data_IF_117587878898
#
_entry.id   IF_117587878898
#
_cell.length_a   1.000
_cell.length_b   1.000
_cell.length_c   1.000
_cell.angle_alpha   90.00
_cell.angle_beta   90.00
_cell.angle_gamma   90.00
#
_symmetry.space_group_name_H-M   'P 1'
#
loop_
_entity.id
_entity.type
_entity.pdbx_description
1 polymer ?
#
# COMPACT_ATOMS: atom_id res chain seq x y z
N UNK A 1 13.12 12.98 2.93
CA UNK A 1 13.38 14.27 1.96
C UNK A 1 14.33 13.67 1.24
N UNK A 2 13.62 13.79 -0.08
CA UNK A 2 13.82 13.10 -1.35
C UNK A 2 15.48 13.98 -1.44
N UNK A 3 16.32 14.05 -1.05
CA UNK A 3 18.04 14.56 -1.52
C UNK A 3 18.32 14.31 -3.07
N UNK A 4 17.41 13.62 -3.79
CA UNK A 4 17.87 12.76 -5.25
C UNK A 4 17.51 14.10 -6.28
N UNK A 5 17.06 14.73 -5.97
CA UNK A 5 17.04 15.77 -7.30
C UNK A 5 17.83 16.86 -6.80
N UNK A 6 19.08 16.34 -7.57
CA UNK A 6 19.67 17.51 -7.69
C UNK A 6 19.82 18.74 -8.98
N UNK A 7 19.37 18.33 -10.13
CA UNK A 7 18.44 19.07 -10.99
C UNK A 7 17.33 19.19 -11.06
N UNK A 8 17.15 20.34 -12.22
CA UNK A 8 15.48 20.90 -12.05
C UNK A 8 15.19 20.08 -13.63
N UNK A 9 14.01 19.35 -13.41
CA UNK A 9 13.73 18.32 -14.15
C UNK A 9 12.90 19.14 -15.77
N UNK A 10 13.02 20.73 -15.52
CA UNK A 10 12.40 21.10 -16.12
C UNK A 10 13.64 22.22 -17.18
N UNK A 11 14.62 22.18 -16.71
CA UNK A 11 15.62 22.93 -17.05
C UNK A 11 17.19 22.37 -17.08
N UNK A 12 16.99 21.42 -16.01
CA UNK A 12 18.73 21.28 -15.73
C UNK A 12 19.69 21.75 -15.02
N UNK A 13 19.15 22.85 -14.72
CA UNK A 13 20.12 23.72 -13.82
C UNK A 13 20.00 23.46 -12.15
N UNK A 14 20.85 23.25 -11.09
CA UNK A 14 21.49 22.75 -10.17
C UNK A 14 20.49 23.35 -9.63
N UNK A 15 19.84 22.42 -8.48
CA UNK A 15 18.86 22.72 -6.93
C UNK A 15 19.50 22.51 -5.82
N UNK A 16 19.66 23.96 -4.86
CA UNK A 16 20.14 24.01 -3.95
C UNK A 16 18.74 24.05 -2.73
N UNK A 17 18.09 24.83 -3.05
CA UNK A 17 17.00 24.98 -1.94
C UNK A 17 15.63 23.79 -2.32
N UNK A 18 15.39 22.56 -1.09
CA UNK A 18 14.42 22.08 -0.65
C UNK A 18 14.22 22.28 0.61
N UNK A 19 12.33 22.81 0.75
CA UNK A 19 11.87 22.55 1.58
C UNK A 19 10.87 21.43 1.75
N UNK A 20 9.96 21.42 3.32
CA UNK A 20 9.51 19.67 3.23
C UNK A 20 8.43 19.57 2.70
N UNK A 21 8.34 20.32 1.83
CA UNK A 21 7.19 19.73 0.68
C UNK A 21 7.62 20.24 -0.67
N UNK A 22 7.97 21.30 -0.94
CA UNK A 22 8.30 21.67 -2.29
C UNK A 22 10.02 22.11 -2.70
N UNK A 23 10.32 21.45 -4.16
CA UNK A 23 11.59 21.97 -4.77
C UNK A 23 11.16 23.30 -5.45
N UNK A 24 12.03 24.34 -5.29
CA UNK A 24 11.77 25.41 -6.37
C UNK A 24 13.12 25.70 -6.93
N UNK A 25 13.00 26.29 -8.80
CA UNK A 25 14.10 26.30 -9.39
C UNK A 25 14.67 28.11 -9.61
N UNK A 26 15.26 28.22 -9.25
CA UNK A 26 15.85 29.78 -9.29
C UNK A 26 16.30 30.34 -10.74
N UNK A 27 16.18 29.11 -11.57
CA UNK A 27 16.61 29.45 -13.17
C UNK A 27 15.58 29.70 -14.01
N UNK A 28 14.24 28.67 -13.78
CA UNK A 28 12.78 28.84 -14.48
C UNK A 28 11.44 28.89 -13.58
N UNK A 29 11.68 28.78 -12.96
CA UNK A 29 10.48 29.66 -11.31
C UNK A 29 9.82 28.17 -11.55
N UNK A 30 10.27 26.34 -12.13
CA UNK A 30 9.18 25.77 -11.83
C UNK A 30 9.34 25.48 -10.16
N UNK A 31 7.99 25.38 -9.51
CA UNK A 31 7.59 24.61 -8.06
C UNK A 31 7.31 23.08 -8.51
N UNK A 32 7.89 22.31 -7.24
CA UNK A 32 7.45 20.87 -7.82
C UNK A 32 7.11 20.73 -6.24
N UNK A 33 5.95 19.94 -6.15
CA UNK A 33 5.46 19.97 -5.05
C UNK A 33 5.80 18.15 -4.48
N UNK A 34 6.38 17.71 -3.38
CA UNK A 34 6.69 16.47 -3.44
C UNK A 34 5.37 16.23 -2.69
N UNK A 35 4.46 14.87 -3.78
CA UNK A 35 3.10 14.54 -3.16
C UNK A 35 3.32 12.89 -2.25
N UNK A 36 2.28 12.58 -1.27
CA UNK A 36 2.94 11.22 -0.89
C UNK A 36 1.78 10.41 -2.21
N UNK A 37 2.37 9.20 -1.91
CA UNK A 37 1.86 8.13 -3.13
C UNK A 37 0.42 7.88 -2.69
N UNK A 38 -0.74 7.59 -3.18
CA UNK A 38 -1.49 6.72 -2.63
C UNK A 38 -1.61 5.45 -3.03
N UNK A 39 -1.54 4.33 -1.86
CA UNK A 39 -1.50 2.92 -2.12
C UNK A 39 -3.11 2.39 -1.06
N UNK A 40 -3.37 1.02 -1.46
CA UNK A 40 -4.33 0.69 -1.09
C UNK A 40 -3.87 -0.56 -0.31
N UNK A 41 -4.48 -1.29 0.58
CA UNK A 41 -4.38 -2.34 1.60
C UNK A 41 -5.88 -2.87 1.70
N UNK A 42 -6.19 -4.07 1.31
CA UNK A 42 -7.60 -4.85 1.29
C UNK A 42 -7.74 -5.92 2.80
N UNK A 43 -8.37 -5.58 3.81
CA UNK A 43 -8.96 -6.67 4.21
C UNK A 43 -9.76 -7.44 4.28
N UNK A 44 -9.02 -8.95 3.25
CA UNK A 44 -10.23 -9.67 2.87
C UNK A 44 -10.43 -10.58 3.82
N UNK A 45 -11.97 -10.63 4.50
CA UNK A 45 -12.24 -11.27 5.59
C UNK A 45 -13.13 -12.28 5.26
N UNK A 46 -13.07 -13.83 5.83
CA UNK A 46 -14.68 -14.46 5.76
C UNK A 46 -14.33 -15.38 7.21
N UNK A 47 -15.91 -15.22 7.52
CA UNK A 47 -15.69 -15.60 9.02
C UNK A 47 -14.93 -14.43 9.82
N UNK A 48 -14.72 -15.69 11.04
CA UNK A 48 -13.57 -15.49 11.64
C UNK A 48 -11.83 -15.03 11.53
N UNK A 49 -11.62 -15.10 10.04
CA UNK A 49 -10.40 -14.69 9.80
C UNK A 49 -9.88 -14.09 9.03
N UNK A 50 -8.87 -13.63 8.39
CA UNK A 50 -8.49 -12.48 7.54
C UNK A 50 -7.70 -13.21 6.66
N UNK A 51 -7.65 -12.85 5.46
CA UNK A 51 -6.80 -13.46 4.20
C UNK A 51 -5.47 -12.60 4.37
N UNK A 52 -4.23 -13.46 4.49
CA UNK A 52 -2.79 -12.65 4.54
C UNK A 52 -2.14 -13.06 3.53
N UNK A 53 -1.45 -12.22 2.77
CA UNK A 53 -0.72 -12.03 1.43
C UNK A 53 0.72 -12.51 2.38
N UNK A 54 1.89 -13.62 1.78
CA UNK A 54 3.64 -13.96 2.49
C UNK A 54 4.30 -13.08 0.89
N UNK A 55 4.88 -11.72 1.68
CA UNK A 55 5.69 -11.54 0.28
C UNK A 55 6.95 -12.39 0.28
N UNK A 56 7.08 -12.67 -1.48
CA UNK A 56 8.28 -12.70 -2.01
C UNK A 56 9.49 -12.32 -2.72
N UNK A 57 8.90 -10.77 -2.49
CA UNK A 57 9.97 -9.54 -2.72
C UNK A 57 10.38 -8.59 -1.23
N UNK A 58 11.46 -8.04 -1.57
CA UNK A 58 11.87 -7.09 -1.11
C UNK A 58 11.02 -5.73 -0.89
N UNK A 59 10.97 -4.86 -0.28
CA UNK A 59 11.30 -4.91 1.11
C UNK A 59 10.61 -6.13 2.29
N UNK A 60 10.73 -6.41 3.42
CA UNK A 60 10.00 -7.30 4.41
C UNK A 60 9.90 -8.76 3.47
N UNK A 61 10.57 -9.66 2.60
CA UNK A 61 9.94 -10.71 2.13
C UNK A 61 9.64 -11.56 3.42
N UNK A 62 8.83 -12.53 3.08
CA UNK A 62 8.39 -13.50 4.14
C UNK A 62 7.52 -13.03 5.36
N UNK A 63 7.63 -11.60 5.42
CA UNK A 63 6.61 -11.40 6.07
C UNK A 63 4.81 -11.31 5.89
N UNK A 64 4.41 -10.72 6.32
CA UNK A 64 2.74 -10.94 6.17
C UNK A 64 2.31 -9.63 5.86
N UNK A 65 1.56 -9.48 4.83
CA UNK A 65 1.14 -8.21 3.85
C UNK A 65 -0.17 -8.54 3.93
N UNK A 66 -1.18 -7.34 3.59
CA UNK A 66 -2.39 -7.73 3.37
C UNK A 66 -2.40 -7.42 1.46
N UNK A 67 -3.10 -7.52 0.76
CA UNK A 67 -3.07 -7.69 -0.66
C UNK A 67 -3.22 -6.13 -1.22
N UNK A 68 -2.80 -5.43 -2.16
CA UNK A 68 -2.79 -4.24 -2.62
C UNK A 68 -1.81 -3.95 -2.98
N UNK A 69 -1.88 -2.31 -3.23
CA UNK A 69 -0.63 -1.66 -4.50
C UNK A 69 -0.73 -0.36 -3.98
N UNK A 70 0.38 0.32 -4.66
CA UNK A 70 0.05 1.65 -5.91
C UNK A 70 -0.79 1.90 -6.36
N UNK A 71 -1.66 3.37 -5.94
CA UNK A 71 -2.63 3.62 -6.74
C UNK A 71 -2.31 3.90 -8.43
N UNK A 72 -2.61 3.94 -9.73
CA UNK A 72 -2.30 4.43 -10.77
C UNK A 72 -2.88 5.81 -10.95
N UNK A 73 -2.24 6.20 -12.35
CA UNK A 73 -2.87 7.37 -12.67
C UNK A 73 -4.24 7.08 -13.55
N UNK A 74 -5.20 8.04 -12.87
CA UNK A 74 -6.51 7.59 -13.20
C UNK A 74 -7.76 6.65 -12.41
N UNK A 75 -6.93 6.42 -11.81
CA UNK A 75 -7.80 5.09 -10.55
C UNK A 75 -8.68 5.45 -9.75
N UNK A 76 -9.63 5.43 -9.16
CA UNK A 76 -10.04 5.84 -7.54
C UNK A 76 -9.28 4.56 -7.01
N UNK A 77 -9.65 4.78 -5.45
CA UNK A 77 -8.82 3.72 -4.47
C UNK A 77 -9.67 2.27 -4.95
N UNK A 78 -11.04 2.26 -4.92
CA UNK A 78 -11.98 1.17 -5.28
C UNK A 78 -11.25 0.43 -6.55
N UNK A 79 -10.89 0.93 -7.34
CA UNK A 79 -10.60 0.59 -8.90
C UNK A 79 -9.23 -0.19 -8.52
N UNK A 80 -8.50 0.31 -7.44
CA UNK A 80 -7.07 0.01 -7.19
C UNK A 80 -7.07 -1.24 -6.57
N UNK A 81 -7.94 -1.02 -5.68
CA UNK A 81 -8.44 -2.13 -4.95
C UNK A 81 -9.00 -3.63 -5.59
N UNK A 82 -9.63 -3.15 -6.90
CA UNK A 82 -9.75 -4.46 -7.09
C UNK A 82 -8.82 -5.16 -8.65
N UNK A 83 -8.07 -4.00 -9.23
CA UNK A 83 -6.77 -4.25 -9.97
C UNK A 83 -6.19 -5.18 -9.22
N UNK A 84 -5.52 -5.17 -7.86
CA UNK A 84 -4.65 -5.33 -6.91
C UNK A 84 -5.16 -6.75 -6.48
N UNK A 85 -6.17 -7.12 -5.84
CA UNK A 85 -6.79 -8.06 -5.97
C UNK A 85 -7.00 -9.48 -7.44
N UNK A 86 -7.25 -8.84 -8.50
CA UNK A 86 -7.30 -9.64 -9.62
C UNK A 86 -5.68 -10.07 -9.94
N UNK A 87 -4.74 -9.10 -9.81
CA UNK A 87 -3.40 -9.01 -10.26
C UNK A 87 -2.91 -10.36 -9.29
N UNK A 88 -3.18 -10.17 -7.46
CA UNK A 88 -2.21 -10.53 -7.03
C UNK A 88 -3.02 -12.07 -6.75
N UNK A 89 -3.99 -12.16 -6.90
CA UNK A 89 -4.61 -13.47 -6.20
C UNK A 89 -5.77 -14.12 -7.22
N UNK A 90 -5.92 -13.23 -8.18
CA UNK A 90 -6.86 -13.89 -9.63
C UNK A 90 -8.06 -14.17 -9.14
N UNK A 91 -8.67 -13.37 -8.23
CA UNK A 91 -10.20 -13.19 -8.09
C UNK A 91 -10.90 -11.71 -8.80
N UNK A 92 -11.80 -11.70 -8.82
CA UNK A 92 -12.97 -10.31 -8.56
C UNK A 92 -14.11 -10.08 -7.75
N UNK A 93 -13.58 -8.76 -7.48
CA UNK A 93 -14.79 -8.19 -6.27
C UNK A 93 -15.29 -7.33 -6.71
N UNK A 94 -16.83 -6.97 -6.70
CA UNK A 94 -17.27 -5.59 -7.33
C UNK A 94 -16.57 -4.27 -6.72
N UNK A 95 -17.07 -3.19 -7.41
CA UNK A 95 -16.18 -2.11 -7.01
C UNK A 95 -17.28 -1.65 -5.71
N UNK A 96 -18.75 -1.47 -5.72
CA UNK A 96 -19.26 -1.47 -4.61
C UNK A 96 -19.15 -2.44 -3.03
N UNK A 97 -18.27 -3.36 -3.57
CA UNK A 97 -17.78 -4.34 -2.05
C UNK A 97 -16.73 -3.92 -1.61
N UNK A 98 -15.88 -3.00 -2.16
CA UNK A 98 -14.68 -2.51 -1.19
C UNK A 98 -15.45 -1.28 -0.27
N UNK A 99 -15.35 -1.26 0.98
CA UNK A 99 -15.52 -0.21 2.20
C UNK A 99 -14.33 0.10 2.56
N UNK A 100 -14.23 1.54 2.76
CA UNK A 100 -13.06 2.37 3.06
C UNK A 100 -13.51 2.39 4.68
N UNK A 101 -12.23 1.73 5.34
CA UNK A 101 -12.23 2.07 6.75
C UNK A 101 -11.23 2.31 7.18
N UNK A 102 -10.24 3.35 7.03
CA UNK A 102 -9.02 3.69 7.53
C UNK A 102 -7.95 4.26 6.61
N UNK A 103 -7.35 5.21 6.93
CA UNK A 103 -5.44 5.44 6.15
C UNK A 103 -4.85 5.85 7.21
N UNK A 104 -3.84 5.30 6.64
CA UNK A 104 -2.22 5.53 7.61
C UNK A 104 -1.34 5.98 6.91
N UNK A 105 -0.71 6.98 7.22
CA UNK A 105 1.03 7.17 7.05
C UNK A 105 1.72 6.13 6.73
N UNK A 106 2.63 6.03 5.84
CA UNK A 106 3.54 5.25 5.53
C UNK A 106 5.29 5.44 5.50
N UNK A 107 5.98 5.20 5.36
CA UNK A 107 7.35 4.90 4.62
C UNK A 107 7.87 4.42 4.23
N UNK A 108 7.82 4.64 3.04
CA UNK A 108 8.13 2.83 1.93
C UNK A 108 8.98 3.06 1.41
N UNK A 109 10.63 1.86 1.46
CA UNK A 109 11.95 2.13 1.28
C UNK A 109 11.83 1.17 -0.16
N UNK A 110 12.50 1.75 -1.04
CA UNK A 110 12.24 0.96 -2.16
C UNK A 110 13.99 1.84 -2.78
N UNK A 111 14.85 0.91 -2.96
CA UNK A 111 16.22 0.94 -3.62
C UNK A 111 16.62 2.65 -3.02
N UNK A 112 16.87 2.40 -1.29
CA UNK A 112 17.11 3.44 -0.83
C UNK A 112 16.39 5.14 -0.92
N UNK A 113 15.00 4.99 -1.46
CA UNK A 113 14.51 5.69 -1.49
C UNK A 113 13.21 5.53 -0.85
N UNK A 114 12.76 6.36 0.77
CA UNK A 114 11.97 6.53 1.29
C UNK A 114 10.64 7.52 0.94
N UNK A 115 9.62 6.70 -0.03
CA UNK A 115 8.75 7.04 -0.31
C UNK A 115 7.71 7.15 0.83
N UNK A 116 7.10 8.67 0.70
CA UNK A 116 5.98 8.55 1.62
C UNK A 116 4.64 8.41 0.88
N UNK A 117 4.44 7.79 1.67
CA UNK A 117 2.27 7.07 0.88
C UNK A 117 1.69 7.48 2.00
N UNK A 118 0.17 7.10 1.69
CA UNK A 118 -0.90 6.98 2.24
C UNK A 118 -1.82 5.88 2.05
N UNK A 119 -1.67 5.27 3.12
CA UNK A 119 -2.12 3.68 2.78
C UNK A 119 -3.44 3.88 3.18
N UNK A 120 -4.45 3.60 2.41
CA UNK A 120 -6.10 3.53 2.68
C UNK A 120 -6.44 2.08 2.82
N UNK A 121 -7.04 1.65 3.58
CA UNK A 121 -7.36 0.33 4.15
C UNK A 121 -8.77 0.44 3.59
N UNK A 122 -9.12 -0.92 3.07
CA UNK A 122 -10.35 -1.21 2.40
C UNK A 122 -10.82 -2.34 3.34
N UNK A 123 -12.38 -2.84 3.56
CA UNK A 123 -12.84 -4.22 3.93
C UNK A 123 -13.71 -4.85 2.67
N UNK A 124 -13.33 -6.27 2.29
CA UNK A 124 -14.47 -6.47 1.62
C UNK A 124 -14.13 -8.54 1.67
N UNK A 125 -16.01 -8.79 1.92
CA UNK A 125 -15.68 -9.82 1.90
C UNK A 125 -15.28 -10.51 0.64
N UNK A 126 -14.34 -11.99 1.12
CA UNK A 126 -14.14 -12.87 0.44
C UNK A 126 -15.12 -13.77 -0.29
N UNK A 127 -15.27 -13.89 -1.83
CA UNK A 127 -16.08 -14.09 -2.49
C UNK A 127 -15.85 -15.81 -3.10
N UNK A 128 -15.23 -16.67 -1.57
CA UNK A 128 -15.13 -18.03 -1.84
C UNK A 128 -14.82 -18.76 -3.47
N UNK A 129 -13.87 -17.85 -3.94
CA UNK A 129 -12.82 -18.12 -5.48
C UNK A 129 -12.23 -18.88 -5.46
N UNK A 130 -11.32 -19.73 -6.39
CA UNK A 130 -10.07 -20.30 -5.97
C UNK A 130 -9.20 -19.21 -6.50
N UNK A 131 -7.87 -19.33 -5.53
CA UNK A 131 -6.98 -18.06 -5.34
C UNK A 131 -5.68 -18.64 -6.44
N UNK A 132 -5.35 -18.00 -7.07
CA UNK A 132 -4.41 -17.63 -8.24
C UNK A 132 -3.23 -17.05 -8.04
N UNK A 133 -2.37 -17.15 -7.72
CA UNK A 133 -1.37 -16.40 -6.76
C UNK A 133 -0.24 -15.67 -7.94
N UNK A 134 0.26 -14.14 -8.13
CA UNK A 134 1.03 -13.81 -8.90
C UNK A 134 2.41 -14.39 -7.61
N UNK A 135 2.84 -14.63 -8.49
CA UNK A 135 4.36 -16.18 -7.74
C UNK A 135 5.38 -14.79 -7.55
N UNK A 136 6.08 -13.95 -8.47
CA UNK A 136 6.72 -13.07 -8.39
C UNK A 136 6.61 -12.53 -7.20
N UNK A 137 5.49 -11.78 -6.69
CA UNK A 137 5.26 -11.17 -5.34
C UNK A 137 4.67 -11.60 -4.21
N UNK A 138 3.91 -13.01 -4.51
CA UNK A 138 3.17 -13.54 -3.02
C UNK A 138 3.62 -14.94 -3.19
N UNK A 139 4.51 -15.46 -1.84
CA UNK A 139 4.97 -16.65 -1.75
C UNK A 139 3.69 -17.31 -1.32
N UNK A 140 2.86 -17.39 -0.21
CA UNK A 140 1.22 -17.98 -0.11
C UNK A 140 0.72 -17.12 0.09
N UNK A 141 -0.53 -17.54 0.78
CA UNK A 141 -1.60 -16.61 1.52
C UNK A 141 -1.90 -17.77 2.43
N UNK A 142 -2.49 -17.21 3.90
CA UNK A 142 -2.97 -17.83 4.96
C UNK A 142 -3.92 -17.02 5.36
N UNK A 143 -4.89 -17.41 6.00
CA UNK A 143 -6.08 -17.56 6.61
C UNK A 143 -5.47 -17.88 8.44
N UNK A 144 -5.63 -16.40 8.74
CA UNK A 144 -5.40 -16.26 10.29
C UNK A 144 -6.86 -16.05 10.52
N UNK A 145 -6.91 -17.16 11.98
CA UNK A 145 -7.94 -16.29 13.03
C UNK A 145 -7.88 -14.58 13.30
N UNK A 146 -8.93 -14.03 13.42
CA UNK A 146 -8.59 -12.65 14.01
C UNK A 146 -8.28 -12.65 15.56
N UNK A 147 -8.42 -13.92 16.45
CA UNK A 147 -8.13 -14.08 17.63
C UNK A 147 -6.01 -14.48 17.46
N UNK A 148 -5.73 -15.05 16.45
CA UNK A 148 -4.46 -15.78 16.03
C UNK A 148 -3.67 -14.56 15.92
N UNK A 149 -4.24 -13.70 15.33
CA UNK A 149 -3.04 -12.64 14.75
C UNK A 149 -1.95 -12.16 15.35
N UNK A 150 -1.10 -12.66 15.00
CA UNK A 150 0.65 -11.99 16.06
C UNK A 150 0.99 -10.52 14.82
N UNK A 151 0.51 -9.59 15.45
CA UNK A 151 1.22 -8.08 14.70
C UNK A 151 2.03 -8.14 14.65
N UNK A 152 3.39 -9.00 15.65
CA UNK A 152 4.96 -8.44 15.11
C UNK A 152 4.99 -9.24 13.66
N UNK A 153 4.14 -10.20 13.33
CA UNK A 153 4.86 -10.82 12.14
C UNK A 153 3.77 -10.12 10.77
N UNK A 154 3.40 -8.96 10.68
CA UNK A 154 2.78 -8.22 9.26
C UNK A 154 4.17 -7.15 9.51
N UNK A 155 4.68 -6.74 8.03
CA UNK A 155 5.38 -6.14 7.15
C UNK A 155 5.47 -4.42 7.91
N UNK A 156 4.43 -4.37 7.42
CA UNK A 156 4.23 -2.84 7.57
C UNK A 156 3.67 -2.13 8.95
N UNK A 157 4.75 -1.17 9.57
CA UNK A 157 3.87 -0.19 10.39
C UNK A 157 2.58 0.25 10.21
N UNK A 158 2.58 0.63 9.19
CA UNK A 158 0.87 0.89 8.83
C UNK A 158 -0.09 -0.14 9.01
N UNK A 159 0.13 -1.00 8.26
CA UNK A 159 -1.19 -2.05 7.58
C UNK A 159 -0.53 -3.13 9.33
N UNK A 160 0.08 -2.86 10.73
CA UNK A 160 0.21 -3.76 12.12
C UNK A 160 -1.14 -2.66 12.54
N UNK A 161 -1.17 -1.69 12.11
CA UNK A 161 -2.25 -0.46 13.04
C UNK A 161 -3.28 -0.23 12.47
N UNK A 162 -3.32 -0.72 10.96
CA UNK A 162 -4.65 -0.82 10.30
C UNK A 162 -5.18 -2.30 10.91
N UNK A 163 -4.77 -3.59 10.69
CA UNK A 163 -5.34 -4.71 11.23
C UNK A 163 -5.43 -4.41 12.77
N UNK A 164 -4.98 -4.12 13.96
CA UNK A 164 -4.94 -3.61 15.13
C UNK A 164 -6.43 -3.09 15.30
N UNK A 165 -6.30 -1.91 14.55
CA UNK A 165 -7.94 -1.00 14.63
C UNK A 165 -8.74 -1.79 14.26
N UNK A 166 -8.80 -2.77 13.28
CA UNK A 166 -9.72 -3.83 12.71
C UNK A 166 -10.43 -4.77 13.89
N UNK A 167 -9.16 -5.20 14.30
CA UNK A 167 -9.80 -6.38 15.67
C UNK A 167 -10.25 -5.77 16.51
N UNK A 168 -9.71 -4.37 17.27
CA UNK A 168 -10.21 -3.18 18.45
C UNK A 168 -11.88 -2.64 18.11
N UNK A 169 -12.10 -3.01 16.78
CA UNK A 169 -13.42 -2.23 15.79
C UNK A 169 -14.55 -3.42 16.25
N UNK A 170 -14.19 -4.50 16.39
CA UNK A 170 -14.85 -5.63 16.67
C UNK A 170 -15.61 -6.76 17.99
N UNK A 171 -14.60 -5.76 18.75
CA UNK A 171 -15.10 -5.54 20.23
C UNK A 171 -15.99 -5.05 20.67
#
# INVERSE_FOLDING_TARGET
MIKSFKFCPNCGHSIDHFDFRKMSCNNCDLVYYQNVAAAVAVILKKEDKILFTVRNREPKKGMLDLAGGFTDPNESAERTCQREIEEELGIKIPLENFKYFLSQPNTYEYKEVPYKTCDLAFIADFPDEEITLEKDEIAEVKWVSINEINLDEIGFDSLRKVVETYINSLK
#
